data_IF_708954688552
#
_entry.id   IF_708954688552
#
_cell.length_a   1.000
_cell.length_b   1.000
_cell.length_c   1.000
_cell.angle_alpha   90.00
_cell.angle_beta   90.00
_cell.angle_gamma   90.00
#
_symmetry.space_group_name_H-M   'P 1'
#
loop_
_entity.id
_entity.type
_entity.pdbx_description
1 polymer ?
#
# COMPACT_ATOMS: atom_id res chain seq x y z
N UNK A 1 4.99 -6.15 23.04
CA UNK A 1 4.58 -5.59 22.39
C UNK A 1 4.81 -4.06 22.44
N UNK A 2 5.11 -3.07 21.99
CA UNK A 2 5.18 -1.59 22.12
C UNK A 2 3.60 -1.55 21.73
N UNK A 3 2.63 -1.05 21.90
CA UNK A 3 1.45 -0.41 20.92
C UNK A 3 2.22 0.52 20.11
N UNK A 4 1.68 0.48 18.52
CA UNK A 4 1.98 1.47 18.00
C UNK A 4 1.15 2.75 18.18
N UNK A 5 1.56 3.76 18.08
CA UNK A 5 1.66 5.41 18.24
C UNK A 5 0.33 5.63 17.58
N UNK A 6 -0.77 6.02 18.32
CA UNK A 6 -2.13 6.51 17.40
C UNK A 6 -2.16 7.50 16.46
N UNK A 7 -1.44 8.39 16.81
CA UNK A 7 -1.10 8.76 15.75
C UNK A 7 -0.42 8.33 14.39
N UNK A 8 0.61 7.43 14.59
CA UNK A 8 1.02 6.16 13.36
C UNK A 8 -0.09 5.19 12.78
N UNK A 9 -1.79 5.21 13.63
CA UNK A 9 -2.32 4.33 12.92
C UNK A 9 -2.88 4.76 11.62
N UNK A 10 -2.94 3.69 10.89
CA UNK A 10 -3.60 3.89 9.32
C UNK A 10 -4.87 3.37 9.59
N UNK A 11 -5.81 4.66 8.73
CA UNK A 11 -6.91 4.07 7.88
C UNK A 11 -6.72 3.64 6.64
N UNK A 12 -7.26 2.45 6.50
CA UNK A 12 -6.76 2.11 4.69
C UNK A 12 -8.41 2.00 4.13
N UNK A 13 -8.44 1.90 2.74
CA UNK A 13 -9.53 1.46 2.36
C UNK A 13 -9.15 0.95 0.55
N UNK A 14 -9.54 0.23 0.44
CA UNK A 14 -9.20 -0.65 -0.91
C UNK A 14 -10.43 -0.83 -1.80
N UNK A 15 -10.30 -0.50 -2.66
CA UNK A 15 -11.27 -0.74 -3.99
C UNK A 15 -11.20 -1.02 -5.41
N UNK A 16 -11.06 -2.25 -5.28
CA UNK A 16 -11.29 -3.28 -6.48
C UNK A 16 -12.06 -2.50 -8.00
N UNK A 17 -11.02 -1.86 -8.94
CA UNK A 17 -11.97 -1.65 -10.27
C UNK A 17 -11.89 -2.79 -11.69
N UNK A 18 -12.65 -3.36 -12.31
CA UNK A 18 -11.84 -4.27 -13.27
C UNK A 18 -11.03 -3.54 -14.10
N UNK A 19 -10.03 -4.06 -15.02
CA UNK A 19 -9.21 -3.61 -15.25
C UNK A 19 -8.76 -4.19 -17.13
N UNK A 20 -7.68 -4.50 -17.36
CA UNK A 20 -7.65 -5.38 -19.07
C UNK A 20 -8.12 -6.56 -18.48
N UNK A 21 -8.21 -8.01 -19.21
CA UNK A 21 -8.77 -9.24 -19.23
C UNK A 21 -7.71 -9.69 -18.37
N UNK A 22 -8.68 -10.14 -17.19
CA UNK A 22 -7.86 -10.91 -16.25
C UNK A 22 -6.91 -10.22 -15.58
N UNK A 23 -6.91 -8.63 -15.56
CA UNK A 23 -6.38 -8.24 -14.10
C UNK A 23 -7.64 -6.91 -13.56
N UNK A 24 -7.45 -6.50 -12.43
CA UNK A 24 -7.78 -5.51 -11.63
C UNK A 24 -7.26 -4.21 -11.39
N UNK A 25 -7.15 -3.30 -10.91
CA UNK A 25 -7.32 -2.21 -10.59
C UNK A 25 -7.34 -1.75 -9.05
N UNK A 26 -6.82 -2.01 -8.07
CA UNK A 26 -7.07 -2.09 -7.11
C UNK A 26 -6.40 -0.37 -5.93
N UNK A 27 -7.35 0.64 -6.39
CA UNK A 27 -7.12 1.79 -5.50
C UNK A 27 -7.20 1.65 -4.32
N UNK A 28 -5.78 2.33 -3.66
CA UNK A 28 -6.06 2.51 -2.15
C UNK A 28 -5.42 3.57 -1.08
N UNK A 29 -6.52 3.85 -0.40
CA UNK A 29 -6.34 5.33 0.02
C UNK A 29 -6.03 5.26 1.64
N UNK A 30 -4.78 5.84 2.13
CA UNK A 30 -4.39 5.52 3.39
C UNK A 30 -4.55 6.74 3.93
N UNK A 31 -4.69 7.21 5.30
CA UNK A 31 -4.52 8.35 5.97
C UNK A 31 -4.34 8.06 7.44
N UNK A 32 -3.68 9.17 8.09
CA UNK A 32 -3.21 9.04 9.72
C UNK A 32 -2.84 10.29 10.06
N UNK A 33 -2.94 10.39 11.40
CA UNK A 33 -2.52 12.09 11.56
C UNK A 33 -1.56 13.01 11.39
N UNK A 34 -0.53 12.26 10.60
CA UNK A 34 0.75 13.36 9.54
C UNK A 34 0.75 13.36 8.23
N UNK A 35 0.48 12.51 7.92
CA UNK A 35 -0.34 11.77 6.83
C UNK A 35 -1.88 12.37 6.55
N UNK A 36 -2.22 12.89 5.32
CA UNK A 36 -3.63 13.73 5.37
C UNK A 36 -4.66 12.43 4.48
N UNK A 37 -3.16 12.05 3.19
CA UNK A 37 -3.85 11.28 2.36
C UNK A 37 -2.75 10.60 2.00
N UNK A 38 -2.68 9.22 1.83
CA UNK A 38 -1.89 8.66 0.66
C UNK A 38 -2.41 7.93 -0.39
N UNK A 39 -2.25 7.83 -1.47
CA UNK A 39 -2.96 6.79 -2.61
C UNK A 39 -2.12 6.37 -3.75
N UNK A 40 -2.78 5.07 -3.71
CA UNK A 40 -1.84 4.18 -5.04
C UNK A 40 -2.82 3.70 -5.39
N UNK A 41 -2.77 3.56 -6.99
CA UNK A 41 -3.20 1.89 -7.85
C UNK A 41 -2.04 1.03 -7.70
N UNK A 42 -2.72 0.05 -7.87
CA UNK A 42 -2.14 -1.36 -8.52
C UNK A 42 -2.80 -2.51 -9.04
N UNK A 43 -2.20 -2.93 -10.22
CA UNK A 43 -2.47 -3.89 -11.36
C UNK A 43 -2.03 -4.93 -10.67
N UNK A 44 -3.11 -6.08 -10.22
CA UNK A 44 -3.57 -7.44 -9.84
C UNK A 44 -3.95 -8.23 -10.52
N UNK A 45 -3.60 -9.51 -10.24
CA UNK A 45 -4.20 -10.49 -11.37
C UNK A 45 -5.88 -10.97 -10.53
N UNK A 46 -6.88 -10.62 -11.46
CA UNK A 46 -8.43 -10.45 -11.54
C UNK A 46 -8.74 -12.10 -12.15
N UNK A 47 -8.32 -13.36 -11.90
CA UNK A 47 -9.45 -14.89 -12.78
C UNK A 47 -10.34 -14.62 -11.90
N UNK A 48 -11.28 -15.25 -13.50
CA UNK A 48 -12.50 -15.24 -13.29
C UNK A 48 -13.18 -16.18 -12.35
N UNK A 49 -14.18 -16.08 -11.89
CA UNK A 49 -15.08 -16.09 -10.46
C UNK A 49 -14.42 -15.92 -9.01
N UNK A 50 -12.95 -14.70 -9.55
CA UNK A 50 -12.19 -14.16 -7.98
C UNK A 50 -13.25 -13.29 -7.85
N UNK A 51 -14.03 -12.99 -6.25
CA UNK A 51 -14.69 -11.54 -5.75
C UNK A 51 -13.96 -10.48 -5.52
N UNK A 52 -14.41 -9.39 -5.45
CA UNK A 52 -13.97 -8.22 -5.50
C UNK A 52 -12.89 -8.12 -4.24
N UNK A 53 -13.82 -8.57 -2.78
CA UNK A 53 -13.25 -8.50 -1.23
C UNK A 53 -11.68 -9.42 -1.32
N UNK A 54 -11.68 -10.33 -1.81
CA UNK A 54 -10.56 -11.18 -2.29
C UNK A 54 -9.12 -10.62 -3.08
N UNK A 55 -9.62 -10.06 -4.11
CA UNK A 55 -8.81 -9.14 -4.75
C UNK A 55 -8.04 -8.11 -4.23
N UNK A 56 -8.89 -7.11 -3.25
CA UNK A 56 -8.68 -5.93 -2.33
C UNK A 56 -7.97 -6.87 -1.13
N UNK A 57 -7.90 -7.59 -0.43
CA UNK A 57 -7.21 -8.08 1.07
C UNK A 57 -5.90 -8.40 -0.02
N UNK A 58 -5.98 -8.98 -1.41
CA UNK A 58 -4.94 -9.78 -1.44
C UNK A 58 -3.49 -8.61 -2.12
N UNK A 59 -4.32 -7.63 -2.73
CA UNK A 59 -3.49 -6.41 -3.13
C UNK A 59 -3.18 -5.59 -1.48
N UNK A 60 -3.91 -5.61 -0.52
CA UNK A 60 -3.47 -5.14 1.01
C UNK A 60 -2.65 -5.35 1.28
N UNK A 61 -2.62 -7.13 1.27
CA UNK A 61 -1.09 -7.73 1.97
C UNK A 61 0.42 -7.56 0.75
N UNK A 62 0.21 -7.79 -0.49
CA UNK A 62 1.10 -7.38 -1.48
C UNK A 62 1.97 -6.06 -1.31
N UNK A 63 0.87 -4.61 -1.07
CA UNK A 63 1.08 -3.31 -0.58
C UNK A 63 2.24 -3.73 0.85
N UNK A 64 1.61 -4.14 1.63
CA UNK A 64 2.46 -4.64 2.90
C UNK A 64 3.63 -5.07 2.80
N UNK A 65 4.17 -6.06 2.08
CA UNK A 65 5.16 -6.68 1.27
C UNK A 65 6.42 -5.31 0.90
N UNK A 66 5.53 -4.72 -0.24
CA UNK A 66 5.87 -3.57 -0.43
C UNK A 66 6.48 -2.03 -0.03
N UNK A 67 5.39 -1.96 0.96
CA UNK A 67 5.97 -1.00 1.94
C UNK A 67 7.04 -1.34 2.70
N UNK A 68 7.24 -2.77 2.80
CA UNK A 68 8.92 -2.86 3.84
C UNK A 68 9.99 -2.76 3.37
N UNK A 69 9.92 -3.15 1.85
CA UNK A 69 11.51 -3.17 1.08
C UNK A 69 10.81 -1.28 0.68
N UNK A 70 10.06 -0.84 0.54
CA UNK A 70 9.91 0.75 0.05
C UNK A 70 10.73 1.68 1.00
N UNK A 71 10.25 1.09 2.73
CA UNK A 71 10.67 1.85 3.80
C UNK A 71 12.51 1.75 3.86
N UNK A 72 12.98 0.36 3.45
CA UNK A 72 14.27 0.07 3.29
C UNK A 72 14.86 0.96 2.84
N UNK A 73 14.96 1.00 1.65
CA UNK A 73 14.98 1.99 0.16
C UNK A 73 15.15 3.37 0.76
N UNK A 74 13.84 3.82 0.94
CA UNK A 74 13.70 5.41 1.57
C UNK A 74 14.76 5.81 2.67
N UNK A 75 14.99 4.69 3.61
CA UNK A 75 16.22 4.81 4.63
C UNK A 75 17.42 5.02 4.35
N UNK A 76 17.56 4.09 2.84
CA UNK A 76 19.06 3.87 2.17
C UNK A 76 19.39 5.60 1.68
N UNK A 77 18.33 5.80 0.85
CA UNK A 77 18.38 6.83 0.36
C UNK A 77 18.23 8.11 0.98
N UNK A 78 17.69 8.17 1.77
CA UNK A 78 17.67 9.06 2.52
C UNK A 78 19.49 9.36 3.57
N UNK A 79 19.87 8.12 4.22
CA UNK A 79 21.09 8.19 4.38
C UNK A 79 22.55 8.57 3.84
N UNK A 80 22.19 8.15 2.21
CA UNK A 80 23.52 8.98 1.15
C UNK A 80 23.38 10.09 1.34
N UNK A 81 21.65 10.71 1.37
CA UNK A 81 21.71 12.67 1.44
C UNK A 81 22.40 12.83 2.87
N UNK A 82 22.45 12.36 3.63
CA UNK A 82 22.67 12.74 4.99
C UNK A 82 24.52 13.09 4.78
N UNK A 83 25.13 12.13 4.31
CA UNK A 83 26.21 11.80 3.93
C UNK A 83 26.87 12.77 3.31
N UNK A 84 26.06 13.35 2.26
CA UNK A 84 26.33 14.46 1.37
C UNK A 84 26.11 16.01 2.11
N UNK A 85 25.80 16.03 3.18
CA UNK A 85 25.64 17.78 3.94
C UNK A 85 24.26 18.25 3.16
#
# INVERSE_FOLDING_TARGET
>A
MSATPEQLRWIVAARAKPGDPGAAVVSVLGRNALIPELAFDIAVDWHPGAEAPDVEGRALVILSLLFKELAAECERAAGERFAQG
#
